data_IF_634913152708
#
_entry.id   IF_634913152708
#
_cell.length_a   1.000
_cell.length_b   1.000
_cell.length_c   1.000
_cell.angle_alpha   90.00
_cell.angle_beta   90.00
_cell.angle_gamma   90.00
#
_symmetry.space_group_name_H-M   'P 1'
#
loop_
_entity.id
_entity.type
_entity.pdbx_description
1 polymer ?
#
# COMPACT_ATOMS: atom_id res chain seq x y z
N UNK A 1 -1.41 -29.11 84.29
CA UNK A 1 -1.99 -29.08 82.68
C UNK A 1 -0.78 -28.69 81.57
N UNK A 2 -0.16 -29.57 81.46
CA UNK A 2 1.67 -29.56 80.70
C UNK A 2 1.35 -30.05 79.05
N UNK A 3 1.64 -28.71 78.35
CA UNK A 3 1.27 -29.12 77.05
C UNK A 3 2.96 -29.57 76.47
N UNK A 4 2.93 -30.43 75.38
CA UNK A 4 4.01 -30.80 74.76
C UNK A 4 4.01 -30.06 73.52
N UNK A 5 5.21 -29.20 73.26
CA UNK A 5 5.54 -28.51 72.38
C UNK A 5 6.42 -29.63 71.29
N UNK A 6 5.87 -30.21 69.91
CA UNK A 6 6.24 -31.34 69.24
C UNK A 6 7.08 -29.51 67.66
N UNK A 7 8.94 -29.80 68.29
CA UNK A 7 9.86 -29.64 66.86
C UNK A 7 9.72 -30.08 66.15
N UNK A 8 9.21 -30.02 64.49
CA UNK A 8 9.18 -30.67 63.82
C UNK A 8 10.64 -29.66 62.79
N UNK A 9 11.23 -30.63 62.37
CA UNK A 9 12.71 -30.12 61.36
C UNK A 9 12.40 -30.62 59.98
N UNK A 10 12.20 -29.57 59.29
CA UNK A 10 12.10 -29.29 57.83
C UNK A 10 13.11 -29.78 56.99
N UNK A 11 13.54 -30.60 56.53
CA UNK A 11 15.00 -31.00 55.68
C UNK A 11 14.78 -30.21 54.62
N UNK A 12 15.73 -29.11 54.24
CA UNK A 12 15.74 -28.80 52.94
C UNK A 12 16.49 -29.76 51.92
N UNK A 13 15.78 -30.04 50.86
CA UNK A 13 16.59 -30.37 49.70
C UNK A 13 16.92 -29.65 48.50
N UNK A 14 17.83 -29.49 48.19
CA UNK A 14 18.67 -28.41 47.34
C UNK A 14 17.62 -28.43 45.78
N UNK A 15 17.03 -27.72 45.33
CA UNK A 15 16.51 -28.03 43.94
C UNK A 15 17.60 -27.44 43.18
N UNK A 16 18.24 -28.85 42.12
CA UNK A 16 18.59 -28.51 40.92
C UNK A 16 18.09 -27.89 39.69
N UNK A 17 18.28 -26.84 39.40
CA UNK A 17 17.54 -26.13 37.95
C UNK A 17 17.97 -26.41 36.78
N UNK A 18 17.82 -27.17 36.09
CA UNK A 18 18.79 -27.69 34.60
C UNK A 18 18.04 -26.49 33.90
N UNK A 19 18.67 -25.68 33.21
CA UNK A 19 18.60 -24.88 32.28
C UNK A 19 19.00 -26.03 30.93
N UNK A 20 17.55 -26.25 30.18
CA UNK A 20 17.31 -26.81 29.09
C UNK A 20 18.20 -25.39 27.96
N UNK A 21 18.37 -26.06 27.72
CA UNK A 21 18.81 -25.33 26.26
C UNK A 21 18.04 -25.51 25.11
N UNK A 22 16.72 -25.07 24.75
CA UNK A 22 16.21 -24.95 23.45
C UNK A 22 16.65 -24.90 22.59
N UNK A 23 17.42 -26.41 21.94
CA UNK A 23 18.04 -26.14 20.41
C UNK A 23 16.55 -25.72 19.54
N UNK A 24 17.15 -25.07 18.54
CA UNK A 24 16.44 -23.96 17.55
C UNK A 24 16.36 -25.73 16.51
N UNK A 25 14.73 -26.19 15.88
CA UNK A 25 14.71 -27.05 15.49
C UNK A 25 15.10 -27.38 14.01
N UNK A 26 15.39 -28.20 13.69
CA UNK A 26 15.81 -28.46 11.90
C UNK A 26 15.01 -27.78 11.40
N UNK A 27 13.35 -28.29 11.72
CA UNK A 27 12.40 -27.52 10.93
C UNK A 27 12.05 -25.86 11.08
N UNK A 28 12.88 -25.29 12.30
CA UNK A 28 12.65 -23.57 11.88
C UNK A 28 13.83 -23.27 10.45
N UNK A 29 14.93 -23.61 11.10
CA UNK A 29 15.96 -23.78 9.77
C UNK A 29 15.71 -23.97 8.77
N UNK A 30 15.25 -25.10 8.39
CA UNK A 30 14.61 -25.28 6.77
C UNK A 30 13.60 -24.36 6.67
N UNK A 31 12.52 -24.17 7.31
CA UNK A 31 11.65 -22.77 6.89
C UNK A 31 11.97 -21.69 6.51
N UNK A 32 13.31 -20.99 7.36
CA UNK A 32 14.02 -20.04 7.02
C UNK A 32 14.53 -20.22 5.85
N UNK A 33 15.23 -21.21 5.38
CA UNK A 33 16.37 -21.28 4.10
C UNK A 33 14.99 -21.32 2.88
N UNK A 34 13.90 -21.77 2.87
CA UNK A 34 12.90 -21.87 1.76
C UNK A 34 12.78 -20.52 1.15
N UNK A 35 12.46 -19.38 2.44
CA UNK A 35 12.87 -17.92 1.86
C UNK A 35 13.43 -17.26 0.93
N UNK A 36 14.60 -17.44 1.68
CA UNK A 36 15.36 -16.95 1.01
C UNK A 36 15.79 -17.35 -0.13
N UNK A 37 15.98 -18.30 -0.95
CA UNK A 37 16.26 -18.99 -2.48
C UNK A 37 15.40 -17.71 -3.88
N UNK A 38 14.08 -17.24 -3.21
CA UNK A 38 13.31 -16.49 -3.56
C UNK A 38 13.63 -15.00 -3.65
N UNK A 39 14.14 -14.60 -2.78
CA UNK A 39 14.47 -13.15 -2.43
C UNK A 39 15.50 -12.35 -3.64
N UNK A 40 16.43 -13.40 -3.27
CA UNK A 40 17.62 -13.40 -4.81
C UNK A 40 17.23 -13.33 -6.14
N UNK A 41 15.65 -13.37 -6.30
CA UNK A 41 15.21 -13.20 -7.81
C UNK A 41 14.75 -11.80 -8.23
N UNK A 42 14.31 -11.18 -7.03
CA UNK A 42 13.48 -9.89 -7.14
C UNK A 42 14.68 -8.56 -6.81
N UNK A 43 15.54 -9.07 -5.41
CA UNK A 43 16.10 -7.69 -4.57
C UNK A 43 17.68 -8.26 -5.70
N UNK A 44 18.26 -6.83 -5.86
CA UNK A 44 19.56 -6.75 -5.85
C UNK A 44 20.42 -7.45 -4.83
N UNK A 45 21.44 -7.88 -5.51
CA UNK A 45 22.63 -8.65 -4.48
C UNK A 45 23.06 -7.74 -3.33
N UNK A 46 23.10 -7.84 -1.97
CA UNK A 46 23.67 -7.14 -0.85
C UNK A 46 22.39 -5.57 -0.84
N UNK A 47 21.53 -5.95 -1.27
CA UNK A 47 20.66 -4.32 -0.88
C UNK A 47 19.90 -4.69 -0.42
N UNK A 48 19.67 -3.60 0.39
CA UNK A 48 19.04 -3.24 2.15
C UNK A 48 18.31 -2.30 1.82
N UNK A 49 16.99 -1.98 2.48
CA UNK A 49 16.33 -1.12 2.29
C UNK A 49 16.86 0.15 3.32
N UNK A 50 16.94 1.45 2.14
CA UNK A 50 17.57 2.74 2.77
C UNK A 50 17.07 3.96 2.85
N UNK A 51 16.61 3.93 4.49
CA UNK A 51 16.37 5.51 4.48
C UNK A 51 16.25 6.44 4.01
N UNK A 52 15.87 7.29 3.62
CA UNK A 52 16.08 8.89 2.43
C UNK A 52 15.30 9.41 3.74
N UNK A 53 14.57 9.66 4.30
CA UNK A 53 14.29 10.46 4.90
C UNK A 53 12.88 9.99 6.29
N UNK A 54 13.14 10.32 7.18
CA UNK A 54 11.47 10.28 8.49
C UNK A 54 11.38 11.47 8.93
N UNK A 55 11.12 12.64 8.26
CA UNK A 55 10.54 13.64 8.72
C UNK A 55 9.41 14.48 8.48
N UNK A 56 8.37 13.11 7.62
CA UNK A 56 7.33 13.45 7.82
C UNK A 56 5.93 13.11 8.72
N UNK A 57 5.08 12.63 8.63
CA UNK A 57 3.65 12.42 9.71
C UNK A 57 3.02 11.32 9.27
N UNK A 58 2.80 11.03 8.05
CA UNK A 58 2.25 10.07 7.44
C UNK A 58 2.60 10.10 5.92
N UNK A 59 3.57 8.70 5.85
CA UNK A 59 3.55 9.10 4.00
C UNK A 59 2.65 7.84 3.50
N UNK A 60 2.26 8.47 2.22
CA UNK A 60 1.37 8.07 1.20
C UNK A 60 1.53 8.32 -0.18
N UNK A 61 0.96 7.42 -1.19
CA UNK A 61 0.56 6.96 -2.21
C UNK A 61 1.88 7.67 -3.14
N UNK A 62 2.79 7.13 -3.49
CA UNK A 62 3.74 7.24 -4.16
C UNK A 62 3.51 7.03 -5.36
N UNK A 63 3.84 8.26 -6.45
CA UNK A 63 3.72 8.06 -8.07
C UNK A 63 4.70 7.98 -8.38
N UNK A 64 4.92 7.70 -10.03
CA UNK A 64 6.55 7.91 -10.31
C UNK A 64 6.17 8.93 -11.59
N UNK A 65 6.62 9.86 -12.09
CA UNK A 65 7.06 10.17 -13.57
C UNK A 65 7.53 9.73 -14.86
N UNK A 66 7.38 10.45 -15.68
CA UNK A 66 8.34 9.65 -16.34
C UNK A 66 9.72 9.80 -16.85
N UNK A 67 10.74 11.03 -15.61
CA UNK A 67 11.50 10.57 -15.42
C UNK A 67 12.33 9.96 -14.46
N UNK A 68 11.15 9.33 -13.77
CA UNK A 68 11.80 7.86 -12.40
C UNK A 68 11.39 8.75 -11.17
N UNK A 69 11.56 10.66 -11.20
CA UNK A 69 10.93 10.50 -9.97
C UNK A 69 9.90 10.21 -9.45
N UNK A 70 9.96 10.38 -7.85
CA UNK A 70 8.87 9.87 -6.88
C UNK A 70 8.18 11.07 -6.67
N UNK A 71 6.86 11.22 -6.34
CA UNK A 71 6.33 12.09 -5.54
C UNK A 71 5.22 11.21 -4.86
N UNK A 72 5.44 11.77 -3.47
CA UNK A 72 4.30 11.46 -2.19
C UNK A 72 3.85 12.30 -1.16
N UNK A 73 3.07 11.41 -1.10
CA UNK A 73 1.43 12.94 0.18
C UNK A 73 2.43 12.42 1.55
N UNK A 74 2.62 13.75 1.91
CA UNK A 74 2.15 13.59 3.66
C UNK A 74 1.49 14.30 4.13
N UNK A 75 0.43 12.95 4.23
CA UNK A 75 -1.09 13.78 4.39
C UNK A 75 -1.74 14.39 5.29
N UNK A 76 -0.97 14.31 7.08
CA UNK A 76 -1.49 15.12 7.78
C UNK A 76 -0.84 16.24 7.47
N UNK A 77 0.21 16.86 6.92
CA UNK A 77 0.71 18.10 6.69
C UNK A 77 0.57 18.48 5.74
N UNK A 78 -0.56 18.20 5.04
CA UNK A 78 -1.46 18.63 3.91
C UNK A 78 -0.35 18.96 2.37
N UNK A 79 1.12 17.88 2.62
CA UNK A 79 1.88 18.25 1.51
C UNK A 79 2.25 16.81 0.45
N UNK A 80 2.68 17.51 -0.58
CA UNK A 80 2.95 16.62 -1.90
C UNK A 80 4.64 16.96 -2.12
N UNK A 81 5.28 15.80 -1.66
CA UNK A 81 6.81 16.21 -1.32
C UNK A 81 7.05 15.02 -2.87
N UNK A 82 8.53 15.51 -3.65
CA UNK A 82 9.32 14.99 -4.30
C UNK A 82 10.54 14.71 -4.32
N UNK A 83 10.70 13.25 -4.39
CA UNK A 83 12.06 12.69 -4.55
C UNK A 83 12.56 12.33 -6.43
N UNK A 84 13.93 13.49 -6.22
CA UNK A 84 14.16 12.86 -7.61
C UNK A 84 15.14 11.86 -7.71
N UNK A 85 15.57 11.73 -9.02
CA UNK A 85 16.08 10.81 -9.85
C UNK A 85 17.77 10.81 -9.05
N UNK A 86 18.12 12.05 -8.88
CA UNK A 86 19.45 12.73 -8.17
C UNK A 86 19.46 12.90 -6.81
N UNK A 87 18.22 12.33 -6.13
CA UNK A 87 18.10 11.80 -4.87
C UNK A 87 17.83 13.18 -3.64
N UNK A 88 17.46 14.24 -4.37
CA UNK A 88 16.85 15.66 -3.74
C UNK A 88 15.77 15.25 -3.43
N UNK A 89 15.07 15.63 -2.34
CA UNK A 89 14.23 15.70 -1.39
C UNK A 89 13.63 17.06 -1.36
N UNK A 90 12.32 17.72 -1.61
CA UNK A 90 11.37 18.75 -2.14
C UNK A 90 10.25 19.10 -2.09
N UNK A 91 9.49 19.87 -1.67
CA UNK A 91 7.83 20.39 -1.20
C UNK A 91 7.76 20.62 -2.89
N UNK A 92 7.04 19.30 -3.33
CA UNK A 92 5.77 19.68 -4.36
C UNK A 92 4.90 20.69 -4.46
N UNK A 93 4.19 20.29 -3.80
CA UNK A 93 2.72 21.07 -3.60
C UNK A 93 2.54 21.19 -1.71
N UNK A 94 1.97 22.53 -2.11
CA UNK A 94 1.36 22.66 -0.11
C UNK A 94 -0.38 22.32 -0.70
N UNK A 95 -0.73 22.63 0.69
CA UNK A 95 -2.56 22.64 0.49
C UNK A 95 -2.69 21.73 -0.80
N UNK A 96 -3.06 20.13 -0.52
CA UNK A 96 -2.60 19.42 -1.67
C UNK A 96 -4.40 18.93 -1.26
N UNK A 97 -5.22 19.45 -0.77
CA UNK A 97 -6.53 18.91 0.09
C UNK A 97 -6.42 17.60 0.71
N UNK A 98 -4.97 17.38 1.42
CA UNK A 98 -4.68 16.02 2.33
C UNK A 98 -4.79 14.70 1.40
N UNK A 99 -4.42 15.14 0.32
CA UNK A 99 -4.06 14.09 -1.33
C UNK A 99 -3.36 12.57 -0.01
N UNK A 100 -4.00 11.37 -0.67
CA UNK A 100 -3.64 9.86 -0.38
C UNK A 100 -3.14 9.60 -1.22
N UNK A 101 -3.81 8.48 -2.18
CA UNK A 101 -3.28 8.14 -3.54
C UNK A 101 -2.77 8.88 -4.71
N UNK A 102 -1.96 8.30 -5.34
CA UNK A 102 -1.50 9.49 -6.39
C UNK A 102 -1.14 8.17 -7.52
N UNK A 103 -1.64 9.21 -8.90
CA UNK A 103 -0.79 8.29 -10.16
C UNK A 103 -0.60 9.74 -11.40
N UNK A 104 0.10 9.14 -12.13
CA UNK A 104 0.72 9.90 -13.39
C UNK A 104 -0.09 9.38 -14.37
N UNK A 105 -0.92 10.77 -14.79
CA UNK A 105 -1.37 10.81 -16.14
C UNK A 105 -0.07 10.50 -17.23
N UNK A 106 -0.94 10.24 -19.23
CA UNK A 106 0.21 10.25 -19.94
C UNK A 106 0.59 11.20 -20.14
N UNK A 107 -0.24 12.35 -20.19
CA UNK A 107 0.08 13.93 -20.34
C UNK A 107 1.09 14.36 -19.37
N UNK A 108 1.11 13.77 -17.62
CA UNK A 108 2.30 14.34 -16.98
C UNK A 108 1.30 15.11 -15.77
N UNK A 109 -0.11 15.15 -16.09
CA UNK A 109 -0.85 15.68 -14.84
C UNK A 109 -0.79 13.99 -13.69
N UNK A 110 -0.78 15.07 -12.46
CA UNK A 110 -0.78 14.03 -11.14
C UNK A 110 -2.22 13.88 -10.62
N UNK A 111 -2.78 12.87 -10.69
CA UNK A 111 -4.08 12.77 -10.36
C UNK A 111 -3.84 12.00 -8.42
N UNK A 112 -4.68 12.70 -8.17
CA UNK A 112 -4.68 12.48 -6.56
C UNK A 112 -6.25 12.13 -5.77
N UNK A 113 -6.65 11.12 -5.22
CA UNK A 113 -7.25 11.16 -3.83
C UNK A 113 -7.30 12.69 -2.74
N UNK A 114 -8.09 13.85 -2.88
CA UNK A 114 -8.13 14.65 -2.10
C UNK A 114 -8.85 14.59 -0.87
N UNK A 115 -8.25 13.88 0.18
CA UNK A 115 -9.35 13.20 1.70
C UNK A 115 -10.22 14.59 1.97
N UNK A 116 -9.40 15.58 1.90
CA UNK A 116 -10.16 16.93 2.73
C UNK A 116 -11.78 16.78 2.65
N UNK A 117 -11.88 17.29 1.25
CA UNK A 117 -13.28 17.48 0.90
C UNK A 117 -13.37 16.11 -0.16
N UNK A 118 -13.45 14.68 0.25
CA UNK A 118 -13.43 13.87 -0.67
C UNK A 118 -13.81 13.87 -2.03
N UNK A 119 -12.75 14.40 -2.42
CA UNK A 119 -12.34 15.16 -4.31
C UNK A 119 -11.51 14.04 -4.68
N UNK A 120 -11.04 13.59 -6.03
CA UNK A 120 -10.80 13.24 -7.02
C UNK A 120 -10.06 14.53 -7.64
N UNK A 121 -9.00 14.73 -7.68
CA UNK A 121 -8.06 16.10 -8.63
C UNK A 121 -7.00 15.24 -9.60
N UNK A 122 -6.60 16.36 -10.38
CA UNK A 122 -5.74 16.26 -11.64
C UNK A 122 -5.13 17.47 -11.12
N UNK A 123 -3.77 17.48 -11.24
CA UNK A 123 -2.36 18.59 -10.81
C UNK A 123 -2.01 18.43 -12.45
N UNK A 124 -1.88 19.37 -12.82
CA UNK A 124 -1.39 20.00 -13.83
C UNK A 124 0.48 19.99 -13.66
N UNK A 125 1.28 19.80 -14.36
CA UNK A 125 2.66 20.12 -14.49
C UNK A 125 2.97 21.60 -13.75
N UNK A 126 1.97 22.81 -14.35
CA UNK A 126 2.43 23.68 -13.77
C UNK A 126 1.42 24.25 -12.78
N UNK A 127 1.69 23.01 -11.74
CA UNK A 127 0.71 23.08 -10.90
C UNK A 127 -0.99 23.41 -10.47
N UNK A 128 -1.46 23.21 -11.21
CA UNK A 128 -3.00 23.81 -11.42
C UNK A 128 -3.80 22.76 -10.79
N UNK A 129 -4.94 23.00 -10.41
CA UNK A 129 -5.59 21.93 -9.79
C UNK A 129 -7.25 22.13 -10.52
N UNK A 130 -7.17 21.00 -10.86
CA UNK A 130 -8.83 20.86 -11.76
C UNK A 130 -9.67 19.54 -10.62
N UNK A 131 -10.56 20.07 -10.46
CA UNK A 131 -11.61 19.03 -9.42
C UNK A 131 -12.13 17.70 -10.72
N UNK A 132 -12.05 16.91 -10.26
CA UNK A 132 -12.37 15.72 -11.21
C UNK A 132 -13.74 15.29 -11.02
N UNK A 133 -13.89 15.33 -9.56
CA UNK A 133 -15.08 14.39 -9.01
C UNK A 133 -15.06 15.41 -7.59
N UNK A 134 -16.20 15.14 -7.38
CA UNK A 134 -16.67 15.33 -5.83
C UNK A 134 -17.40 14.91 -4.83
N UNK A 135 -18.41 14.14 -5.73
CA UNK A 135 -19.72 13.39 -5.54
C UNK A 135 -20.11 12.23 -6.53
N UNK A 136 -20.76 11.36 -5.98
CA UNK A 136 -21.33 10.27 -6.47
C UNK A 136 -22.73 10.28 -6.57
N UNK A 137 -23.79 11.25 -7.43
CA UNK A 137 -25.01 10.79 -7.17
C UNK A 137 -25.99 11.78 -6.02
N UNK A 138 -24.70 13.32 -5.71
CA UNK A 138 -25.17 14.30 -5.11
C UNK A 138 -25.00 13.88 -3.49
N UNK A 139 -24.05 12.78 -3.49
CA UNK A 139 -23.58 12.50 -2.09
C UNK A 139 -21.90 12.29 -2.11
N UNK A 140 -21.40 13.14 -1.08
CA UNK A 140 -20.19 12.73 -0.60
C UNK A 140 -19.53 10.87 -0.95
N UNK A 141 -18.32 11.56 -1.49
CA UNK A 141 -17.79 9.96 -1.54
C UNK A 141 -17.46 9.71 -0.21
N UNK A 142 -16.91 8.26 0.04
CA UNK A 142 -16.28 8.23 1.41
C UNK A 142 -15.16 9.05 2.13
N UNK A 143 -14.55 8.56 0.98
CA UNK A 143 -12.68 9.10 0.97
C UNK A 143 -12.02 8.62 -0.19
N UNK A 144 -12.07 9.41 -1.29
CA UNK A 144 -11.07 8.47 -2.16
C UNK A 144 -9.93 8.24 -1.96
N UNK A 145 -9.22 6.81 -1.52
CA UNK A 145 -8.22 7.10 -1.05
C UNK A 145 -7.00 6.26 -2.44
N UNK A 146 -7.30 5.05 -3.39
CA UNK A 146 -5.88 4.71 -4.16
C UNK A 146 -6.47 4.76 -5.20
N UNK A 147 -5.45 4.67 -6.55
CA UNK A 147 -5.81 4.95 -7.70
C UNK A 147 -5.22 4.42 -9.06
N UNK A 148 -5.52 4.04 -10.10
CA UNK A 148 -5.30 3.38 -11.32
C UNK A 148 -5.58 3.88 -12.34
N UNK A 149 -4.63 4.01 -13.44
CA UNK A 149 -5.28 5.10 -14.81
C UNK A 149 -5.13 3.84 -15.59
N UNK A 150 -5.83 3.42 -16.04
CA UNK A 150 -6.26 2.10 -17.74
C UNK A 150 -5.08 2.89 -18.50
N UNK A 151 -4.15 1.93 -19.49
CA UNK A 151 -4.06 2.19 -20.59
C UNK A 151 -5.13 3.42 -22.09
N UNK A 152 -6.59 3.27 -21.56
CA UNK A 152 -7.08 4.18 -22.41
C UNK A 152 -7.49 5.35 -21.70
N UNK A 153 -6.97 5.27 -20.67
CA UNK A 153 -7.08 6.89 -19.77
C UNK A 153 -8.25 6.80 -18.63
N UNK A 154 -9.12 5.80 -18.61
CA UNK A 154 -9.87 5.62 -17.43
C UNK A 154 -9.28 5.48 -16.32
N UNK A 155 -10.00 5.87 -15.02
CA UNK A 155 -9.72 6.19 -13.84
C UNK A 155 -10.37 4.91 -12.93
N UNK A 156 -9.49 4.11 -12.27
CA UNK A 156 -10.37 3.37 -11.65
C UNK A 156 -10.04 3.83 -10.13
N UNK A 157 -10.80 3.82 -8.69
CA UNK A 157 -10.49 4.78 -7.65
C UNK A 157 -11.13 3.75 -6.61
N UNK A 158 -10.51 3.39 -5.17
CA UNK A 158 -11.08 3.12 -4.40
C UNK A 158 -11.61 3.98 -3.28
N UNK A 159 -12.73 3.84 -2.36
CA UNK A 159 -13.67 5.02 -1.74
C UNK A 159 -13.99 4.19 -0.42
N UNK A 160 -12.89 3.74 0.30
CA UNK A 160 -13.54 3.39 2.06
C UNK A 160 -13.59 4.44 2.81
N UNK A 161 -14.38 4.29 3.70
CA UNK A 161 -14.09 5.61 4.77
C UNK A 161 -13.45 5.05 6.17
N UNK A 162 -12.61 6.12 6.09
CA UNK A 162 -11.60 6.10 7.48
C UNK A 162 -12.36 7.57 7.93
N UNK A 163 -12.72 7.25 9.34
CA UNK A 163 -12.95 9.21 9.80
C UNK A 163 -12.21 9.40 10.17
N UNK A 164 -12.24 10.82 9.11
CA UNK A 164 -10.90 12.01 9.76
C UNK A 164 -11.24 13.07 10.74
N UNK A 165 -10.55 13.00 11.38
CA UNK A 165 -10.34 14.21 12.75
C UNK A 165 -10.61 15.53 11.94
N UNK A 166 -10.43 15.76 10.46
CA UNK A 166 -10.62 17.34 10.16
C UNK A 166 -12.27 17.32 9.27
N UNK A 167 -12.95 15.89 9.32
CA UNK A 167 -14.06 16.13 8.73
C UNK A 167 -15.50 16.18 9.86
N UNK A 168 -16.09 17.41 9.63
CA UNK A 168 -17.32 17.22 10.31
C UNK A 168 -18.41 16.22 10.52
N UNK A 169 -18.16 15.57 9.03
CA UNK A 169 -19.50 14.49 9.32
C UNK A 169 -18.61 13.15 9.91
N UNK A 170 -19.47 12.44 10.54
CA UNK A 170 -19.18 11.58 11.30
C UNK A 170 -20.07 9.78 11.20
N UNK A 171 -20.28 9.78 9.91
CA UNK A 171 -20.65 8.90 8.83
C UNK A 171 -20.51 8.99 7.43
N UNK A 172 -21.11 8.13 6.98
CA UNK A 172 -20.75 7.88 5.39
C UNK A 172 -22.01 8.10 5.01
N UNK A 173 -22.36 8.79 3.68
CA UNK A 173 -23.44 9.16 2.79
C UNK A 173 -24.09 8.09 1.99
N UNK A 174 -22.92 7.37 1.40
CA UNK A 174 -22.92 5.89 0.43
C UNK A 174 -23.29 5.30 1.91
N UNK A 175 -24.33 3.91 0.84
CA UNK A 175 -24.37 2.91 1.34
C UNK A 175 -23.64 1.81 1.35
N UNK A 176 -22.33 1.81 0.96
CA UNK A 176 -21.15 0.76 1.09
C UNK A 176 -20.02 1.81 0.96
N UNK A 177 -18.77 0.78 0.61
CA UNK A 177 -17.30 1.31 0.16
C UNK A 177 -17.01 0.38 -0.96
N UNK A 178 -16.60 1.17 -1.85
CA UNK A 178 -16.88 1.04 -3.35
C UNK A 178 -15.88 0.79 -3.97
N UNK A 179 -15.59 0.61 -5.44
CA UNK A 179 -14.48 0.45 -6.35
C UNK A 179 -15.28 1.21 -7.15
N UNK A 180 -14.96 2.44 -8.09
CA UNK A 180 -15.41 3.23 -9.04
C UNK A 180 -14.05 3.15 -10.53
N UNK A 181 -14.70 3.42 -11.37
CA UNK A 181 -14.43 4.03 -12.69
C UNK A 181 -15.39 4.85 -13.15
N UNK A 182 -13.92 5.49 -13.52
CA UNK A 182 -14.40 7.03 -14.45
C UNK A 182 -14.09 6.87 -15.92
N UNK A 183 -15.09 6.88 -16.55
CA UNK A 183 -14.64 6.34 -18.12
C UNK A 183 -13.82 7.81 -18.78
N UNK A 184 -12.70 7.60 -19.54
CA UNK A 184 -11.91 8.45 -20.27
C UNK A 184 -12.83 9.70 -20.80
N UNK A 185 -12.79 11.19 -20.36
CA UNK A 185 -13.57 11.88 -20.85
C UNK A 185 -15.01 12.30 -20.67
N UNK A 186 -15.11 10.89 -19.31
CA UNK A 186 -16.86 11.04 -18.56
C UNK A 186 -16.32 11.82 -17.02
N UNK A 187 -17.58 12.26 -16.53
CA UNK A 187 -17.93 13.19 -15.81
C UNK A 187 -18.24 12.38 -14.29
N UNK A 188 -19.29 11.69 -14.59
CA UNK A 188 -19.90 10.80 -13.21
C UNK A 188 -19.20 8.99 -13.89
N UNK A 189 -18.52 8.86 -12.64
CA UNK A 189 -17.79 7.35 -12.67
C UNK A 189 -19.02 6.48 -12.24
N UNK A 190 -18.60 5.09 -12.35
CA UNK A 190 -20.05 3.79 -12.28
C UNK A 190 -19.53 2.99 -10.86
N UNK A 191 -19.87 2.21 -10.23
CA UNK A 191 -19.59 1.14 -9.40
C UNK A 191 -19.50 0.46 -10.20
N UNK A 192 -17.84 -0.28 -10.38
CA UNK A 192 -18.03 -1.61 -10.61
C UNK A 192 -17.41 -2.72 -9.81
N UNK A 193 -17.55 -2.71 -8.58
CA UNK A 193 -17.60 -3.29 -7.18
C UNK A 193 -18.41 -2.57 -6.11
N UNK A 194 -18.90 -3.57 -5.71
CA UNK A 194 -19.46 -2.71 -4.63
C UNK A 194 -20.03 -4.16 -3.09
N UNK A 195 -18.71 -4.97 -3.44
CA UNK A 195 -19.20 -6.56 -2.14
C UNK A 195 -17.83 -6.25 -1.11
N UNK A 196 -17.16 -5.59 -1.40
CA UNK A 196 -15.90 -5.14 -0.49
C UNK A 196 -16.37 -4.59 0.52
N UNK A 197 -15.19 -5.15 1.89
CA UNK A 197 -15.72 -4.66 2.92
C UNK A 197 -14.99 -3.47 3.17
N UNK A 198 -13.86 -3.24 2.88
CA UNK A 198 -13.09 -1.97 2.85
C UNK A 198 -12.31 -1.85 1.70
N UNK A 199 -12.25 -1.29 0.35
CA UNK A 199 -11.32 -1.51 -0.57
C UNK A 199 -10.16 -0.37 -0.27
N UNK A 200 -9.12 -1.09 -0.50
CA UNK A 200 -8.01 0.19 -0.09
C UNK A 200 -6.96 0.34 -1.48
N UNK A 201 -5.71 -0.42 -1.22
CA UNK A 201 -4.84 -0.22 -2.73
C UNK A 201 -5.15 -1.22 -4.06
N UNK A 202 -5.07 -0.81 -4.88
CA UNK A 202 -5.29 -0.55 -6.25
C UNK A 202 -4.62 -0.49 -7.48
N UNK A 203 -4.48 -1.58 -8.46
CA UNK A 203 -3.43 -1.74 -9.52
C UNK A 203 -3.60 -2.43 -10.61
N UNK A 204 -3.39 -1.68 -11.40
CA UNK A 204 -3.96 -2.38 -12.89
C UNK A 204 -2.76 -2.69 -13.77
N UNK A 205 -2.66 -3.98 -14.84
CA UNK A 205 -1.55 -4.78 -14.92
C UNK A 205 -1.29 -3.62 -16.33
N UNK A 206 0.09 -3.83 -16.82
CA UNK A 206 0.37 -2.67 -18.11
C UNK A 206 -0.38 -2.28 -19.37
N UNK A 207 -0.97 -4.02 -19.51
CA UNK A 207 -1.73 -4.41 -21.04
C UNK A 207 -3.35 -3.50 -20.77
N UNK A 208 -3.77 -3.22 -19.28
CA UNK A 208 -5.27 -3.06 -18.71
C UNK A 208 -6.16 -4.00 -18.99
N UNK A 209 -5.35 -5.53 -18.66
CA UNK A 209 -6.56 -6.53 -18.92
C UNK A 209 -7.03 -6.96 -17.43
N UNK A 210 -6.14 -7.02 -16.48
CA UNK A 210 -6.44 -7.13 -15.03
C UNK A 210 -6.15 -5.95 -14.08
N UNK A 211 -6.80 -6.12 -13.02
CA UNK A 211 -7.02 -5.46 -11.63
C UNK A 211 -7.12 -5.86 -10.91
N UNK A 212 -5.70 -5.66 -9.94
CA UNK A 212 -6.17 -5.90 -8.52
C UNK A 212 -6.41 -4.87 -7.28
N UNK A 213 -7.18 -5.77 -6.58
CA UNK A 213 -7.85 -4.56 -5.31
C UNK A 213 -7.75 -4.94 -3.77
N UNK A 214 -7.25 -4.48 -2.97
CA UNK A 214 -6.93 -4.80 -1.73
C UNK A 214 -8.18 -4.81 -1.43
N UNK A 215 -8.84 -5.58 -0.60
CA UNK A 215 -9.42 -5.32 0.32
C UNK A 215 -9.19 -5.62 1.88
N UNK A 216 -9.01 -4.42 2.43
CA UNK A 216 -8.23 -4.45 4.03
C UNK A 216 -9.14 -4.83 5.07
N UNK A 217 -10.27 -4.88 4.50
CA UNK A 217 -11.04 -5.19 5.99
C UNK A 217 -11.52 -6.49 6.09
N UNK A 218 -11.63 -7.32 4.84
CA UNK A 218 -11.47 -8.86 4.85
C UNK A 218 -10.28 -9.16 4.76
N UNK A 219 -8.97 -8.53 4.63
CA UNK A 219 -7.61 -9.36 4.52
C UNK A 219 -7.63 -10.00 3.38
N UNK A 220 -7.90 -9.32 2.26
CA UNK A 220 -7.91 -9.90 1.13
C UNK A 220 -7.55 -9.35 -0.05
N UNK A 221 -7.21 -9.34 -0.96
CA UNK A 221 -6.64 -9.13 -2.26
C UNK A 221 -7.29 -9.76 -3.61
N UNK A 222 -8.05 -9.12 -4.41
CA UNK A 222 -9.11 -9.90 -5.36
C UNK A 222 -7.96 -9.16 -6.60
N UNK A 223 -8.34 -10.34 -7.76
CA UNK A 223 -8.04 -10.26 -9.03
C UNK A 223 -9.23 -9.98 -10.28
N UNK A 224 -9.28 -9.38 -10.78
CA UNK A 224 -10.55 -8.89 -11.30
C UNK A 224 -9.94 -8.86 -13.15
N UNK A 225 -10.95 -8.98 -14.36
CA UNK A 225 -10.89 -9.09 -15.75
C UNK A 225 -11.19 -7.59 -15.85
N UNK A 226 -10.30 -6.71 -16.55
CA UNK A 226 -11.01 -5.51 -17.17
C UNK A 226 -11.68 -5.59 -18.46
N UNK A 227 -12.63 -5.41 -18.44
CA UNK A 227 -13.78 -5.87 -20.01
C UNK A 227 -13.35 -4.42 -20.67
N UNK A 228 -13.71 -4.09 -22.34
CA UNK A 228 -13.75 -3.22 -23.37
C UNK A 228 -14.44 -1.90 -22.78
N UNK A 229 -15.34 -1.87 -21.97
CA UNK A 229 -16.24 -0.61 -21.32
C UNK A 229 -15.45 -0.41 -19.90
N UNK A 230 -14.82 -1.29 -19.35
CA UNK A 230 -14.24 -0.77 -18.02
C UNK A 230 -14.75 -1.26 -16.76
N UNK A 231 -15.55 -2.01 -17.47
CA UNK A 231 -16.44 -2.71 -16.31
C UNK A 231 -15.56 -4.23 -15.31
N UNK A 232 -15.80 -4.86 -14.31
CA UNK A 232 -14.89 -6.08 -13.58
C UNK A 232 -15.29 -6.78 -14.00
N UNK A 233 -14.77 -8.26 -14.24
CA UNK A 233 -15.47 -9.49 -14.20
C UNK A 233 -14.98 -10.72 -13.69
N UNK A 234 -14.91 -11.88 -13.40
CA UNK A 234 -14.36 -13.16 -13.27
C UNK A 234 -13.61 -12.39 -11.79
N UNK A 235 -14.20 -11.97 -11.00
CA UNK A 235 -13.19 -11.85 -9.56
C UNK A 235 -12.63 -13.34 -9.18
N UNK A 236 -11.35 -13.54 -8.88
CA UNK A 236 -11.15 -14.45 -7.73
C UNK A 236 -9.90 -13.80 -7.02
N UNK A 237 -9.75 -14.73 -5.77
CA UNK A 237 -9.37 -14.08 -5.01
C UNK A 237 -7.54 -14.31 -5.36
N UNK A 238 -6.66 -13.43 -5.34
CA UNK A 238 -5.46 -13.88 -5.57
C UNK A 238 -4.70 -14.15 -4.02
N UNK A 239 -4.81 -13.54 -3.15
CA UNK A 239 -3.87 -13.68 -1.89
C UNK A 239 -5.16 -13.10 -0.55
N UNK A 240 -5.05 -14.15 0.37
CA UNK A 240 -5.47 -14.20 1.73
C UNK A 240 -4.53 -13.16 2.46
N UNK A 241 -4.37 -11.57 1.81
CA UNK A 241 -3.93 -10.70 2.46
C UNK A 241 -4.28 -9.56 1.79
N UNK A 242 -4.95 -8.29 2.81
CA UNK A 242 -5.49 -7.50 2.34
C UNK A 242 -3.95 -6.63 2.40
N UNK A 243 -4.11 -5.02 1.71
CA UNK A 243 -2.92 -4.22 1.57
C UNK A 243 -4.04 -3.05 1.10
N UNK A 244 -2.77 -1.87 1.82
CA UNK A 244 -2.61 -0.30 1.90
C UNK A 244 -2.69 0.24 0.40
N UNK A 245 -1.19 -0.03 0.25
CA UNK A 245 -1.32 0.40 -1.42
C UNK A 245 -0.42 -1.04 -2.06
N UNK A 246 0.22 -1.33 -3.34
CA UNK A 246 0.30 -2.24 -4.24
C UNK A 246 1.13 -1.73 -5.60
N UNK A 247 1.97 -2.48 -5.92
CA UNK A 247 2.34 -2.10 -7.48
C UNK A 247 2.54 -3.72 -7.87
N UNK A 248 3.30 -3.27 -8.87
CA UNK A 248 3.45 -4.63 -9.81
C UNK A 248 4.80 -4.55 -10.49
N UNK A 249 5.71 -5.45 -10.72
CA UNK A 249 6.71 -5.66 -11.72
C UNK A 249 6.53 -6.16 -13.13
N UNK A 250 7.52 -5.95 -13.75
CA UNK A 250 7.81 -6.64 -15.26
C UNK A 250 7.93 -8.14 -14.73
N UNK A 251 7.98 -9.24 -13.83
CA UNK A 251 7.41 -10.45 -14.22
C UNK A 251 6.22 -10.59 -13.95
N UNK A 252 5.40 -9.46 -13.17
CA UNK A 252 3.79 -9.54 -12.84
C UNK A 252 3.49 -9.76 -11.68
N UNK A 253 5.40 -10.10 -11.01
CA UNK A 253 4.71 -9.91 -9.04
C UNK A 253 4.13 -8.59 -8.66
N UNK A 254 3.07 -9.09 -7.66
CA UNK A 254 2.36 -8.18 -7.02
C UNK A 254 3.27 -8.04 -5.51
N UNK A 255 3.17 -6.79 -5.36
CA UNK A 255 3.29 -6.34 -3.93
C UNK A 255 3.07 -5.50 -3.55
N UNK A 256 2.25 -6.51 -2.10
CA UNK A 256 2.00 -5.84 -1.12
C UNK A 256 1.90 -5.18 -0.02
N UNK A 257 1.80 -4.12 0.82
CA UNK A 257 1.90 -3.33 1.92
C UNK A 257 1.29 -3.60 3.34
N UNK A 258 1.68 -3.08 4.01
CA UNK A 258 1.59 -3.91 5.24
C UNK A 258 2.36 -3.55 6.52
N UNK A 259 2.63 -4.37 7.05
CA UNK A 259 3.89 -4.88 7.93
C UNK A 259 5.05 -5.64 7.05
N UNK A 260 6.13 -4.20 6.18
CA UNK A 260 6.74 -4.20 5.73
C UNK A 260 6.23 -4.44 3.87
N UNK A 261 6.70 -5.00 2.68
CA UNK A 261 6.15 -5.69 1.61
C UNK A 261 6.19 -6.76 1.16
N UNK A 262 5.34 -7.27 1.11
CA UNK A 262 5.10 -9.20 0.55
C UNK A 262 5.05 -9.39 -0.83
N UNK A 263 5.49 -10.23 -1.05
CA UNK A 263 5.45 -10.09 -2.42
C UNK A 263 4.82 -11.51 -3.12
N UNK A 264 4.20 -11.53 -4.40
CA UNK A 264 3.11 -12.88 -4.69
C UNK A 264 3.45 -12.81 -6.15
N UNK A 265 4.07 -14.18 -6.55
CA UNK A 265 4.08 -13.73 -7.96
C UNK A 265 2.38 -14.50 -8.87
N UNK A 266 2.43 -14.39 -9.89
CA UNK A 266 1.64 -14.36 -10.98
C UNK A 266 0.38 -15.38 -10.52
N UNK A 267 1.06 -16.53 -9.77
CA UNK A 267 -0.18 -17.70 -9.07
C UNK A 267 -0.81 -17.36 -7.69
N UNK A 268 -0.14 -16.26 -7.04
CA UNK A 268 -0.61 -15.73 -5.96
C UNK A 268 0.06 -16.34 -4.66
N UNK A 269 1.52 -16.95 -4.96
CA UNK A 269 2.17 -17.77 -4.11
C UNK A 269 3.56 -16.63 -4.05
N UNK A 270 3.25 -16.48 -1.95
CA UNK A 270 4.33 -15.55 -1.38
C UNK A 270 5.73 -16.15 -2.17
N UNK A 271 6.09 -14.98 -2.71
CA UNK A 271 7.82 -15.67 -3.06
C UNK A 271 8.67 -14.16 -2.35
N UNK A 272 8.44 -13.54 -1.62
CA UNK A 272 9.51 -12.58 -0.34
C UNK A 272 8.73 -11.66 0.38
N UNK A 273 9.61 -11.61 1.26
CA UNK A 273 8.88 -10.43 2.50
C UNK A 273 10.32 -9.56 2.43
N UNK A 274 9.59 -8.46 2.59
CA UNK A 274 10.63 -7.24 2.45
C UNK A 274 10.56 -6.26 4.02
N UNK A 275 11.66 -6.70 5.17
CA UNK A 275 10.81 -6.07 6.49
C UNK A 275 11.02 -4.34 6.39
N UNK A 276 10.48 -4.12 6.66
CA UNK A 276 10.54 -2.08 6.80
C UNK A 276 10.00 -1.94 8.61
N UNK A 277 10.80 -1.13 8.70
CA UNK A 277 10.18 -0.62 10.02
C UNK A 277 8.90 0.32 9.91
N UNK A 278 8.24 -0.22 10.94
CA UNK A 278 6.84 0.41 10.89
C UNK A 278 5.60 -0.27 10.38
N UNK A 279 4.54 0.75 10.00
CA UNK A 279 3.22 -0.07 8.97
C UNK A 279 3.63 0.65 7.58
N UNK A 280 4.02 -0.13 6.59
CA UNK A 280 3.89 0.44 5.29
C UNK A 280 3.17 1.03 4.52
N UNK A 281 2.86 2.02 4.27
CA UNK A 281 1.46 2.56 3.51
C UNK A 281 1.34 1.69 2.30
N UNK A 282 2.14 1.89 1.27
CA UNK A 282 2.35 2.29 0.08
C UNK A 282 4.01 2.23 -0.56
N UNK A 283 3.98 1.61 -2.05
CA UNK A 283 5.20 1.22 -2.81
C UNK A 283 4.62 1.85 -3.99
N UNK A 284 5.82 2.23 -4.47
CA UNK A 284 5.95 2.25 -6.56
C UNK A 284 7.64 2.05 -6.74
N UNK A 285 7.78 1.84 -7.92
CA UNK A 285 8.82 1.39 -8.71
C UNK A 285 9.40 3.09 -9.06
N UNK A 286 10.40 3.12 -8.92
CA UNK A 286 10.81 4.58 -9.51
C UNK A 286 12.50 4.33 -10.01
N UNK A 287 13.01 5.53 -10.13
CA UNK A 287 14.74 5.67 -10.78
C UNK A 287 14.68 5.15 -12.22
N UNK A 288 15.72 5.91 -13.11
CA UNK A 288 15.42 6.28 -14.58
C UNK A 288 15.55 4.96 -15.14
N UNK A 289 15.60 3.65 -14.48
CA UNK A 289 15.58 2.44 -15.16
C UNK A 289 14.43 1.69 -14.39
N UNK A 290 13.44 2.31 -13.00
CA UNK A 290 12.52 1.58 -12.65
C UNK A 290 12.59 0.47 -12.15
N UNK A 291 14.22 0.20 -11.34
CA UNK A 291 14.53 -0.80 -10.95
C UNK A 291 14.85 -0.35 -9.38
N UNK A 292 14.45 0.92 -8.73
CA UNK A 292 14.06 0.98 -7.60
C UNK A 292 12.99 0.91 -6.66
N UNK A 293 12.86 0.52 -5.47
CA UNK A 293 11.36 0.11 -4.94
C UNK A 293 11.48 1.46 -3.46
N UNK A 294 10.39 1.87 -4.18
CA UNK A 294 9.98 3.28 -3.14
C UNK A 294 9.32 2.99 -2.29
N UNK A 295 9.24 3.30 -0.98
CA UNK A 295 8.70 2.58 -0.07
C UNK A 295 7.82 4.06 1.16
N UNK A 296 6.39 3.91 1.10
CA UNK A 296 6.22 4.97 2.53
C UNK A 296 5.78 3.82 3.14
N UNK A 297 6.08 4.70 4.78
CA UNK A 297 6.34 3.70 5.98
C UNK A 297 5.96 4.86 6.97
N UNK A 298 4.71 4.79 7.45
CA UNK A 298 4.82 5.80 8.26
C UNK A 298 5.15 6.85 8.41
N UNK A 299 6.19 7.54 9.22
CA UNK A 299 6.72 8.54 9.12
C UNK A 299 8.17 9.16 8.32
N UNK A 300 8.34 8.16 7.31
CA UNK A 300 9.48 7.86 6.83
C UNK A 300 9.23 6.87 5.45
N UNK A 301 10.13 7.19 4.60
CA UNK A 301 10.54 6.67 3.44
C UNK A 301 11.87 5.95 2.92
N UNK A 302 11.65 5.09 2.15
CA UNK A 302 12.80 4.12 1.88
C UNK A 302 13.12 3.74 0.57
N UNK A 303 14.23 3.38 0.24
CA UNK A 303 14.40 2.93 -1.04
C UNK A 303 15.16 1.46 -1.15
N UNK A 304 14.72 0.94 -1.95
CA UNK A 304 15.53 -0.49 -2.27
C UNK A 304 15.99 -0.87 -3.38
N UNK A 305 16.86 -1.18 -3.99
CA UNK A 305 17.37 -2.07 -5.37
C UNK A 305 17.18 -2.83 -5.75
N UNK A 306 16.22 -3.13 -6.73
CA UNK A 306 15.84 -4.47 -6.93
C UNK A 306 16.71 -4.87 -8.72
N UNK A 307 16.11 -6.16 -8.92
CA UNK A 307 16.70 -6.57 -9.93
C UNK A 307 15.76 -6.50 -11.44
N UNK A 308 14.34 -6.70 -10.75
CA UNK A 308 13.21 -6.48 -11.92
C UNK A 308 12.32 -5.27 -11.52
N UNK A 309 12.10 -4.75 -12.61
CA UNK A 309 11.45 -3.66 -12.83
C UNK A 309 10.23 -3.48 -12.59
N UNK A 310 9.49 -1.73 -12.56
CA UNK A 310 7.82 -1.50 -12.19
C UNK A 310 7.71 -1.66 -13.63
N UNK A 311 6.27 -1.58 -13.83
CA UNK A 311 5.43 -1.54 -15.19
C UNK A 311 5.30 -0.18 -15.42
#
# INVERSE_FOLDING_TARGET
MIMLNTIHYSILMPITVYFSIAGISPLELSRSSKYQHNEAEIIAENAKPKLVSNQFKFTEGPAVDKKGNVFFTDQPNDKIWKYSTDAQLTVFLDKTGRSNGMYFDKKGNLLTAADEKNELWSISPDKKITVLLDNYQGKLFNGPNDLWIDPQGGIYFTDPYYQRPYWERKKTELNGQYVYYLAKGKTVPVIVDSDLVQPNGIVGSADGKSLFVADIGDKKTYKYEISKNGSLTNRTLFAEMGSDGMTLDNKGNLYLTGRGVTVFNLSGKQIAHIEIPGWTANVCFSGKKRDVLFITSNTAVYTLQMIVKGI
#
